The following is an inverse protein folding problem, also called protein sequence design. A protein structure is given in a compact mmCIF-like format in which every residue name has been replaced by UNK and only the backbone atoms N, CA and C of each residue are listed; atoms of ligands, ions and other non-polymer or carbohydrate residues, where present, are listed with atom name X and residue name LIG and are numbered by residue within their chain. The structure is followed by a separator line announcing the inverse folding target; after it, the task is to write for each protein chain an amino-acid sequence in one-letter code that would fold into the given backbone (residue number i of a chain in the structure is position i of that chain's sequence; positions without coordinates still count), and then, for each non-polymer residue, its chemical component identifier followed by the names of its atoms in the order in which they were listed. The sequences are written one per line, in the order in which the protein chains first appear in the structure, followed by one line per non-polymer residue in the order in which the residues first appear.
data_IF_665768049841
#
_entry.id   IF_665768049841
#
_cell.length_a   1.000
_cell.length_b   1.000
_cell.length_c   1.000
_cell.angle_alpha   90.00
_cell.angle_beta   90.00
_cell.angle_gamma   90.00
#
_symmetry.space_group_name_H-M   'P 1'
#
loop_
_entity.id
_entity.type
_entity.pdbx_description
1 polymer ?
#
# COMPACT_ATOMS: atom_id res chain seq x y z
N UNK A 1 -10.85 5.15 -19.21
CA UNK A 1 -11.52 3.98 -19.95
C UNK A 1 -11.24 2.71 -19.15
N UNK A 2 -11.88 1.38 -19.30
CA UNK A 2 -11.51 0.18 -19.13
C UNK A 2 -10.76 -0.29 -20.48
N UNK A 3 -9.01 -0.35 -21.05
CA UNK A 3 -8.87 -1.32 -22.06
C UNK A 3 -8.79 -2.81 -21.49
N UNK A 4 -9.15 -3.40 -22.49
CA UNK A 4 -8.87 -4.81 -22.27
C UNK A 4 -8.01 -5.33 -23.12
N UNK A 5 -6.68 -5.62 -22.76
CA UNK A 5 -6.37 -6.31 -23.31
C UNK A 5 -6.30 -8.06 -23.80
N UNK A 6 -5.91 -8.71 -24.62
CA UNK A 6 -6.03 -9.69 -24.56
C UNK A 6 -6.08 -11.12 -23.36
N UNK A 7 -6.56 -10.95 -22.52
CA UNK A 7 -6.14 -11.94 -21.19
C UNK A 7 -5.33 -11.23 -20.02
N UNK A 8 -5.57 -9.68 -20.02
CA UNK A 8 -5.45 -9.02 -19.11
C UNK A 8 -6.12 -7.74 -18.48
N UNK A 9 -6.29 -7.01 -17.76
CA UNK A 9 -7.25 -6.17 -17.23
C UNK A 9 -6.49 -5.12 -16.54
N UNK A 10 -6.27 -3.60 -17.15
CA UNK A 10 -5.61 -2.71 -16.69
C UNK A 10 -6.95 -2.23 -15.78
N UNK A 11 -6.15 -1.60 -14.37
CA UNK A 11 -7.38 -0.72 -13.15
C UNK A 11 -6.36 0.76 -12.84
N UNK A 12 -7.73 1.44 -12.63
CA UNK A 12 -7.28 2.33 -12.57
C UNK A 12 -6.90 2.69 -10.89
N UNK A 13 -5.90 3.36 -10.35
CA UNK A 13 -5.59 4.12 -9.26
C UNK A 13 -7.12 5.19 -8.84
N UNK A 14 -7.64 5.50 -10.03
CA UNK A 14 -8.62 6.60 -9.52
C UNK A 14 -9.94 5.84 -9.87
N UNK A 15 -9.66 4.29 -10.18
CA UNK A 15 -11.05 3.64 -10.82
C UNK A 15 -12.12 3.49 -9.54
N UNK A 16 -13.34 3.82 -9.27
CA UNK A 16 -14.15 3.51 -8.96
C UNK A 16 -15.57 2.39 -8.89
N UNK A 17 -15.20 2.06 -7.89
CA UNK A 17 -16.58 0.25 -7.83
C UNK A 17 -17.78 0.56 -7.75
N UNK A 18 -18.09 0.02 -8.86
CA UNK A 18 -19.68 -0.42 -8.24
C UNK A 18 -19.81 -1.34 -7.08
N UNK A 19 -21.02 -1.13 -6.40
CA UNK A 19 -21.24 -2.47 -5.85
C UNK A 19 -21.42 -4.16 -6.61
N UNK A 20 -22.17 -3.97 -7.62
CA UNK A 20 -22.36 -4.62 -8.54
C UNK A 20 -21.27 -5.47 -9.63
N UNK A 21 -19.83 -4.90 -9.75
CA UNK A 21 -18.89 -5.49 -9.90
C UNK A 21 -18.32 -6.34 -9.29
N UNK A 22 -18.12 -6.17 -7.67
CA UNK A 22 -17.82 -6.97 -6.19
C UNK A 22 -18.43 -7.21 -5.60
N UNK A 23 -18.20 -8.32 -4.48
CA UNK A 23 -18.96 -8.85 -3.33
C UNK A 23 -18.97 -7.81 -2.19
N UNK A 24 -19.73 -7.46 -1.79
CA UNK A 24 -19.80 -6.52 -0.51
C UNK A 24 -20.83 -6.68 0.27
N UNK A 25 -20.39 -5.91 1.50
CA UNK A 25 -21.15 -5.58 2.65
C UNK A 25 -21.82 -4.55 3.39
N UNK A 26 -23.02 -4.23 3.12
CA UNK A 26 -23.48 -2.43 3.58
C UNK A 26 -22.40 -1.95 4.67
N UNK A 27 -22.35 -0.69 4.35
CA UNK A 27 -21.64 -0.04 5.51
C UNK A 27 -22.68 0.43 6.56
N UNK A 28 -24.03 -0.04 6.70
CA UNK A 28 -24.98 0.63 7.02
C UNK A 28 -25.70 1.83 7.10
N UNK A 29 -24.79 2.97 6.49
CA UNK A 29 -25.22 4.56 6.35
C UNK A 29 -24.67 5.18 5.16
N UNK A 30 -25.53 5.78 4.67
CA UNK A 30 -24.65 6.96 3.73
C UNK A 30 -23.77 7.87 4.38
N UNK A 31 -22.62 7.83 4.04
CA UNK A 31 -21.43 8.72 4.51
C UNK A 31 -21.15 9.77 3.70
N UNK A 32 -21.40 10.15 2.97
CA UNK A 32 -21.68 11.02 1.94
C UNK A 32 -22.57 12.21 3.03
N UNK A 33 -23.53 11.73 3.55
CA UNK A 33 -24.66 12.21 4.27
C UNK A 33 -24.26 12.89 5.19
N UNK A 34 -23.48 12.05 6.36
CA UNK A 34 -23.28 12.41 7.63
C UNK A 34 -22.11 13.47 7.51
N UNK A 35 -22.39 14.47 8.61
CA UNK A 35 -21.23 15.57 9.01
C UNK A 35 -20.13 15.02 9.66
N UNK A 36 -18.70 14.97 9.53
CA UNK A 36 -17.68 14.86 10.35
C UNK A 36 -17.58 15.17 11.71
N UNK A 37 -18.02 13.93 12.54
CA UNK A 37 -17.78 14.03 14.23
C UNK A 37 -19.77 13.81 14.04
N UNK A 38 -20.58 13.30 13.33
CA UNK A 38 -22.32 13.13 13.63
C UNK A 38 -21.99 11.56 14.26
N UNK A 39 -22.65 11.46 14.80
CA UNK A 39 -23.61 10.10 15.20
C UNK A 39 -23.55 9.17 13.97
N UNK A 40 -23.21 7.68 14.29
CA UNK A 40 -23.70 6.75 12.89
C UNK A 40 -25.27 6.34 13.42
N UNK A 41 -26.07 5.90 12.14
CA UNK A 41 -26.96 5.43 12.45
C UNK A 41 -27.37 3.85 12.80
N UNK A 42 -26.28 3.56 13.50
CA UNK A 42 -25.61 2.12 13.61
C UNK A 42 -25.03 2.57 15.38
N UNK A 43 -25.50 1.17 16.23
CA UNK A 43 -24.89 1.59 17.66
C UNK A 43 -23.26 0.98 17.82
N UNK A 44 -22.62 1.51 18.22
CA UNK A 44 -21.10 1.63 18.73
C UNK A 44 -20.80 0.64 19.46
N UNK A 45 -20.00 0.21 19.21
CA UNK A 45 -19.14 -0.96 19.95
C UNK A 45 -18.57 -0.31 21.58
N UNK A 46 -20.06 -0.67 22.40
CA UNK A 46 -19.47 -0.04 23.57
C UNK A 46 -18.27 -0.11 24.72
N UNK A 47 -17.78 -1.27 24.16
CA UNK A 47 -15.95 -1.68 24.94
C UNK A 47 -15.14 -0.70 24.30
N UNK A 48 -15.50 -0.79 22.81
CA UNK A 48 -14.60 0.35 22.04
C UNK A 48 -13.99 1.25 22.41
N UNK A 49 -15.14 1.98 22.56
CA UNK A 49 -15.67 3.52 22.73
C UNK A 49 -15.08 4.05 24.31
N UNK A 50 -16.08 3.17 25.38
CA UNK A 50 -15.48 3.78 26.73
C UNK A 50 -14.12 3.34 26.95
N UNK A 51 -13.42 2.00 26.31
CA UNK A 51 -11.77 1.65 26.99
C UNK A 51 -10.63 3.00 25.76
N UNK A 52 -11.51 2.97 24.85
CA UNK A 52 -10.39 4.09 23.88
C UNK A 52 -10.79 5.38 24.67
N UNK A 53 -11.46 5.50 24.84
CA UNK A 53 -12.08 7.42 26.03
C UNK A 53 -11.35 7.58 27.04
N UNK A 54 -10.85 6.22 27.76
CA UNK A 54 -9.97 6.14 28.28
C UNK A 54 -8.64 6.14 28.16
N UNK A 55 -8.17 6.22 27.22
CA UNK A 55 -6.18 6.10 26.53
C UNK A 55 -5.73 7.09 26.68
N UNK A 56 -4.62 7.45 26.45
CA UNK A 56 -4.11 8.71 26.62
C UNK A 56 -2.40 8.62 25.90
N UNK A 57 -2.50 7.38 25.08
CA UNK A 57 -1.72 6.93 24.24
C UNK A 57 -2.24 5.97 23.28
N UNK A 58 -1.75 5.66 22.08
CA UNK A 58 -1.68 4.88 21.00
C UNK A 58 0.02 4.36 20.32
N UNK A 59 0.00 2.87 20.64
CA UNK A 59 0.91 2.31 20.38
C UNK A 59 0.74 1.37 19.16
N UNK A 60 1.97 1.95 18.23
CA UNK A 60 1.48 1.22 17.05
C UNK A 60 2.58 0.06 16.65
N UNK A 61 2.34 -0.81 17.03
CA UNK A 61 3.21 -2.32 16.75
C UNK A 61 2.58 -3.70 15.74
N UNK A 62 3.51 -3.35 14.72
CA UNK A 62 3.64 -4.03 13.61
C UNK A 62 5.00 -4.97 13.04
N UNK A 63 5.15 -6.15 13.02
CA UNK A 63 5.91 -7.34 12.79
C UNK A 63 5.27 -8.31 11.80
N UNK A 64 4.52 -8.27 10.96
CA UNK A 64 3.95 -9.43 10.02
C UNK A 64 4.50 -9.02 9.27
N UNK A 65 4.06 -9.03 7.21
CA UNK A 65 4.45 -8.81 6.45
C UNK A 65 4.37 -6.95 5.92
N UNK A 66 5.71 -6.99 5.60
CA UNK A 66 5.27 -5.25 5.01
C UNK A 66 4.11 -4.69 4.45
N UNK A 67 3.64 -5.60 3.50
CA UNK A 67 2.60 -5.21 2.80
C UNK A 67 1.11 -5.05 3.82
N UNK A 68 1.05 -5.92 4.60
CA UNK A 68 -0.06 -6.01 5.45
C UNK A 68 -0.25 -4.94 6.35
N UNK A 69 0.98 -4.90 7.08
CA UNK A 69 1.24 -3.79 7.97
C UNK A 69 1.19 -2.36 7.72
N UNK A 70 1.68 -1.67 6.03
CA UNK A 70 1.39 -0.73 5.75
C UNK A 70 0.15 -0.20 5.11
N UNK A 71 -1.11 -1.43 4.13
CA UNK A 71 -2.39 -1.29 4.09
C UNK A 71 -2.63 -0.73 6.02
N UNK A 72 -2.98 -1.74 6.66
CA UNK A 72 -3.01 -1.62 8.20
C UNK A 72 -3.01 -0.14 8.67
N UNK A 73 -1.92 0.64 8.37
CA UNK A 73 -1.74 2.34 8.85
C UNK A 73 -3.25 2.39 9.22
N UNK A 74 -3.84 2.98 7.98
CA UNK A 74 -5.22 3.27 7.74
C UNK A 74 -6.13 3.13 8.95
N UNK A 75 -5.90 2.10 9.86
CA UNK A 75 -6.19 1.64 11.38
C UNK A 75 -6.10 2.68 12.73
N UNK A 76 -4.46 3.03 12.24
CA UNK A 76 -4.07 3.90 13.20
C UNK A 76 -4.51 5.50 13.14
N UNK A 77 -4.88 5.71 11.55
CA UNK A 77 -5.31 7.15 11.27
C UNK A 77 -6.92 7.15 11.96
N UNK A 78 -7.79 6.03 11.72
CA UNK A 78 -9.18 6.06 11.77
C UNK A 78 -9.06 6.38 13.57
N UNK A 79 -8.09 5.42 14.34
CA UNK A 79 -8.02 5.74 15.61
C UNK A 79 -7.43 7.38 15.71
N UNK A 80 -6.44 7.42 15.79
CA UNK A 80 -6.39 8.91 16.26
C UNK A 80 -7.03 10.08 15.80
N UNK A 81 -8.09 10.09 14.53
CA UNK A 81 -8.79 10.82 13.86
C UNK A 81 -10.28 11.10 15.10
N UNK A 82 -10.20 9.87 15.41
CA UNK A 82 -11.40 9.33 16.63
C UNK A 82 -11.01 10.35 18.02
N UNK A 83 -9.80 10.27 18.38
CA UNK A 83 -9.26 10.53 19.24
C UNK A 83 -9.52 12.21 19.12
N UNK A 84 -8.83 12.64 18.13
CA UNK A 84 -8.48 14.34 18.01
C UNK A 84 -10.33 14.65 17.82
N UNK A 85 -11.28 14.04 17.59
CA UNK A 85 -12.51 14.25 17.39
C UNK A 85 -13.07 14.68 19.08
N UNK A 86 -12.33 13.65 19.76
CA UNK A 86 -13.03 13.74 21.41
C UNK A 86 -12.32 14.52 22.51
N UNK A 87 -11.22 14.99 21.78
CA UNK A 87 -10.36 15.86 22.96
C UNK A 87 -9.28 16.69 21.87
N UNK A 88 -9.80 18.29 21.45
CA UNK A 88 -9.24 18.70 20.60
C UNK A 88 -8.36 19.63 21.43
N UNK A 89 -7.74 19.72 22.39
CA UNK A 89 -7.24 20.61 23.28
C UNK A 89 -5.60 19.38 23.63
N UNK A 90 -5.49 18.46 23.34
CA UNK A 90 -4.45 17.88 24.58
C UNK A 90 -3.30 16.94 23.43
N UNK A 91 -2.16 17.31 23.26
CA UNK A 91 -1.67 16.44 22.44
C UNK A 91 -1.91 14.80 22.87
N UNK A 92 -2.11 14.34 21.78
CA UNK A 92 -2.38 12.56 22.04
C UNK A 92 -0.87 11.93 21.72
N UNK A 93 -0.35 11.32 22.66
CA UNK A 93 0.54 10.16 22.42
C UNK A 93 0.62 9.09 21.42
N UNK A 94 1.06 9.78 20.27
CA UNK A 94 1.28 8.55 19.49
C UNK A 94 2.67 7.84 19.05
N UNK A 95 3.33 6.44 19.66
CA UNK A 95 4.58 6.04 19.19
C UNK A 95 4.47 4.94 18.26
N UNK A 96 5.66 4.67 17.70
CA UNK A 96 5.35 3.47 16.55
C UNK A 96 6.58 2.18 17.46
N UNK A 97 6.76 1.36 17.05
CA UNK A 97 7.81 -0.05 18.00
C UNK A 97 7.79 -0.74 16.50
N UNK A 98 8.75 -2.14 16.69
CA UNK A 98 8.96 -2.93 15.72
C UNK A 98 9.63 -2.64 14.65
N UNK A 99 9.82 -3.61 13.77
CA UNK A 99 10.73 -3.53 12.10
C UNK A 99 10.49 -1.97 11.36
N UNK A 100 9.22 -1.96 11.40
CA UNK A 100 8.12 -0.60 10.76
C UNK A 100 8.08 0.77 11.01
N UNK A 101 8.49 0.88 12.65
CA UNK A 101 8.46 1.98 13.14
C UNK A 101 9.06 3.43 12.43
N UNK A 102 10.22 3.33 11.79
CA UNK A 102 10.68 4.18 10.93
C UNK A 102 9.99 4.51 9.48
N UNK A 103 9.24 3.65 9.55
CA UNK A 103 8.68 3.92 7.91
C UNK A 103 6.99 4.56 8.79
N UNK A 104 6.64 3.85 9.66
CA UNK A 104 5.32 4.26 10.32
C UNK A 104 5.30 6.00 10.27
N UNK A 105 6.63 6.55 11.31
CA UNK A 105 6.85 7.60 11.85
C UNK A 105 6.72 8.52 10.66
N UNK A 106 7.10 8.28 9.34
CA UNK A 106 6.74 9.20 8.01
C UNK A 106 5.26 9.60 7.49
N UNK A 107 4.41 9.29 8.31
CA UNK A 107 3.10 9.18 8.11
C UNK A 107 2.69 10.57 8.42
N UNK A 108 3.28 11.08 9.69
CA UNK A 108 3.17 12.25 10.28
C UNK A 108 2.23 12.26 11.66
N UNK A 109 1.43 10.60 11.57
CA UNK A 109 1.14 10.43 12.96
C UNK A 109 1.35 10.38 14.08
N UNK A 110 3.21 9.97 14.27
CA UNK A 110 3.89 10.10 15.59
C UNK A 110 3.81 10.99 16.01
N UNK A 111 3.87 11.45 17.52
CA UNK A 111 3.84 12.63 18.11
C UNK A 111 5.07 12.44 19.14
N UNK A 112 5.52 11.86 19.12
CA UNK A 112 7.13 11.55 19.88
C UNK A 112 8.11 10.76 19.34
N UNK A 113 9.69 10.35 19.58
CA UNK A 113 10.56 9.52 19.46
C UNK A 113 10.00 8.15 19.43
N UNK A 114 10.87 7.39 18.39
CA UNK A 114 9.93 5.74 18.57
C UNK A 114 11.38 5.39 19.92
N UNK A 115 10.69 4.69 21.10
CA UNK A 115 11.41 4.22 22.00
C UNK A 115 10.89 4.87 23.19
N UNK A 116 10.20 5.85 24.02
CA UNK A 116 10.08 6.34 24.95
C UNK A 116 8.80 5.36 25.44
N UNK A 117 9.03 5.12 26.76
CA UNK A 117 8.25 4.28 27.40
C UNK A 117 6.56 4.98 27.13
N UNK A 118 5.66 4.19 27.13
CA UNK A 118 4.35 4.66 27.23
C UNK A 118 3.99 4.29 28.72
N UNK A 119 3.87 5.66 30.11
CA UNK A 119 3.19 5.61 31.05
C UNK A 119 1.72 5.81 29.94
N UNK A 120 0.76 5.59 31.58
CA UNK A 120 -1.00 5.29 31.37
C UNK A 120 -1.52 4.18 30.73
N UNK A 121 -2.63 4.36 30.63
CA UNK A 121 -3.36 3.50 29.82
C UNK A 121 -3.40 3.76 28.41
N UNK A 122 -2.89 2.82 27.85
CA UNK A 122 -2.75 2.95 26.06
C UNK A 122 -3.42 1.73 25.05
N UNK A 123 -3.74 2.60 23.96
CA UNK A 123 -4.20 1.42 22.71
C UNK A 123 -2.79 1.05 22.02
N UNK A 124 -3.12 -0.34 21.92
CA UNK A 124 -1.62 -1.43 20.82
C UNK A 124 -2.80 -1.25 19.60
N UNK A 125 -2.71 -1.01 18.54
CA UNK A 125 -2.82 -1.29 17.54
C UNK A 125 -1.72 -2.00 16.66
N UNK A 126 -1.88 -3.44 15.45
CA UNK A 126 -1.06 -3.95 15.41
C UNK A 126 -1.26 -5.57 14.94
N UNK A 127 -0.76 -6.06 14.06
CA UNK A 127 -1.04 -7.54 13.25
C UNK A 127 -1.07 -8.17 14.99
N UNK A 128 -1.56 -9.61 15.16
CA UNK A 128 -2.15 -10.68 16.38
C UNK A 128 -1.14 -10.94 17.22
N UNK A 129 0.11 -11.34 15.82
CA UNK A 129 1.63 -11.61 17.06
C UNK A 129 1.76 -10.70 17.67
N UNK A 130 1.74 -9.12 17.29
CA UNK A 130 2.53 -8.02 17.93
C UNK A 130 1.56 -7.52 18.87
N UNK A 131 0.22 -7.40 19.01
CA UNK A 131 -0.64 -7.28 19.88
C UNK A 131 -1.02 -8.51 20.91
N UNK A 132 -0.71 -9.35 20.71
CA UNK A 132 -0.84 -10.24 21.86
C UNK A 132 0.95 -9.96 22.91
N UNK A 133 1.80 -9.60 22.23
CA UNK A 133 2.43 -9.40 23.49
C UNK A 133 2.31 -8.46 24.46
N UNK A 134 1.50 -7.42 24.14
CA UNK A 134 1.19 -6.24 25.31
C UNK A 134 0.13 -6.55 25.95
N UNK A 135 -0.58 -7.89 25.84
CA UNK A 135 -2.02 -8.55 26.85
C UNK A 135 -1.98 -7.91 28.03
N UNK A 136 -0.98 -7.81 28.78
CA UNK A 136 -0.77 -7.67 29.99
C UNK A 136 -0.84 -6.36 30.53
N UNK A 137 -0.27 -5.27 29.45
CA UNK A 137 -0.24 -4.24 29.80
C UNK A 137 -1.00 -3.11 28.85
N UNK A 138 -1.84 -3.50 27.80
CA UNK A 138 -2.56 -2.51 26.95
C UNK A 138 -3.49 -2.50 27.65
N UNK A 139 -4.45 -1.08 27.64
CA UNK A 139 -5.34 -1.43 28.08
C UNK A 139 -6.61 -1.17 27.15
N UNK A 140 -6.34 -1.46 25.83
CA UNK A 140 -7.15 -1.31 25.14
C UNK A 140 -5.89 -1.84 23.93
N UNK A 141 -6.70 -3.12 22.98
CA UNK A 141 -6.09 -3.66 21.75
C UNK A 141 -7.30 -3.82 20.14
N UNK A 142 -6.13 -3.48 19.29
CA UNK A 142 -6.53 -3.26 17.91
C UNK A 142 -6.06 -4.46 16.95
N UNK A 143 -6.61 -5.23 17.07
CA UNK A 143 -6.29 -6.20 15.75
C UNK A 143 -6.03 -5.86 14.34
N UNK A 144 -5.19 -5.70 13.84
CA UNK A 144 -5.37 -5.34 12.02
C UNK A 144 -5.58 -6.70 11.32
N UNK A 145 -6.30 -7.79 11.20
CA UNK A 145 -6.13 -8.87 10.36
C UNK A 145 -6.75 -8.59 9.35
N UNK A 146 -5.69 -8.72 8.02
CA UNK A 146 -6.15 -8.40 6.42
C UNK A 146 -6.81 -9.62 6.06
N UNK A 147 -7.68 -10.65 6.96
CA UNK A 147 -8.46 -11.34 6.05
C UNK A 147 -9.62 -11.02 7.10
N UNK A 148 -9.90 -10.22 7.89
CA UNK A 148 -11.06 -9.56 8.42
C UNK A 148 -11.95 -8.66 7.64
N UNK A 149 -11.88 -7.28 7.56
CA UNK A 149 -12.77 -6.84 6.90
C UNK A 149 -13.15 -7.37 5.51
N UNK A 150 -14.60 -6.82 5.42
CA UNK A 150 -15.39 -7.03 4.21
C UNK A 150 -15.17 -6.00 3.38
N UNK A 151 -15.24 -5.79 2.06
CA UNK A 151 -15.62 -4.65 1.08
C UNK A 151 -16.78 -4.23 1.23
N UNK A 152 -16.30 -3.05 1.74
CA UNK A 152 -17.54 -2.20 2.11
C UNK A 152 -18.52 -1.63 1.21
N UNK A 153 -19.98 -0.73 1.28
CA UNK A 153 -20.40 -0.22 0.21
C UNK A 153 -21.45 1.11 0.97
N UNK A 154 -21.24 2.01 0.42
CA UNK A 154 -22.13 3.52 0.98
C UNK A 154 -22.04 4.26 -0.54
N UNK A 155 -23.08 5.38 -0.31
CA UNK A 155 -22.95 6.15 -1.26
C UNK A 155 -22.68 5.43 -3.09
N UNK A 156 -23.71 4.69 -3.40
CA UNK A 156 -23.36 3.57 -4.59
C UNK A 156 -22.23 3.48 -5.17
N UNK A 157 -21.17 3.34 -3.84
CA UNK A 157 -20.04 2.85 -4.15
C UNK A 157 -19.30 1.69 -3.42
N UNK A 158 -18.32 0.78 -3.83
CA UNK A 158 -17.93 0.06 -3.22
C UNK A 158 -16.55 0.12 -2.84
N UNK A 159 -15.93 -0.30 -1.75
CA UNK A 159 -14.48 0.35 -0.80
C UNK A 159 -13.53 -1.15 -0.25
N UNK A 160 -13.23 -1.79 -1.48
CA UNK A 160 -12.39 -2.55 -2.10
C UNK A 160 -11.07 -2.65 -1.47
N UNK A 161 -10.27 -1.54 -1.47
CA UNK A 161 -8.47 -1.10 -1.29
C UNK A 161 -8.71 -1.44 0.64
N UNK A 162 -7.77 -2.50 1.11
CA UNK A 162 -7.48 -3.11 2.77
C UNK A 162 -7.39 -1.83 3.52
N UNK A 163 -6.97 -0.55 2.77
CA UNK A 163 -6.95 0.59 3.60
C UNK A 163 -8.72 1.53 4.25
N UNK A 164 -8.97 1.52 2.83
CA UNK A 164 -10.96 1.63 3.29
C UNK A 164 -11.00 0.44 4.47
N UNK A 165 -11.11 -0.82 3.98
CA UNK A 165 -11.59 -1.55 4.65
C UNK A 165 -11.50 -1.31 6.55
N UNK A 166 -10.03 -1.42 6.42
CA UNK A 166 -9.79 -1.11 8.02
C UNK A 166 -10.08 0.01 8.77
N UNK A 167 -10.05 1.14 7.78
CA UNK A 167 -10.85 2.63 8.04
C UNK A 167 -12.11 2.50 8.70
N UNK A 168 -13.25 1.92 7.76
CA UNK A 168 -14.67 1.95 7.55
C UNK A 168 -15.07 0.70 8.88
N UNK A 169 -14.45 0.06 9.18
CA UNK A 169 -14.74 -1.20 10.19
C UNK A 169 -14.31 -0.08 11.21
N UNK A 170 -13.35 0.27 11.47
CA UNK A 170 -13.20 1.04 12.87
C UNK A 170 -14.07 2.54 12.75
N UNK A 171 -14.60 3.30 12.03
CA UNK A 171 -15.44 4.12 11.75
C UNK A 171 -17.23 3.47 12.01
N UNK A 172 -17.07 2.68 12.11
CA UNK A 172 -18.18 1.58 12.28
C UNK A 172 -18.35 1.21 13.74
N UNK A 173 -17.35 0.92 14.24
CA UNK A 173 -17.32 0.30 15.34
C UNK A 173 -17.58 1.22 16.59
N UNK A 174 -16.84 3.03 16.16
CA UNK A 174 -16.69 3.76 17.23
C UNK A 174 -17.85 4.54 17.44
N UNK A 175 -19.02 4.33 16.25
CA UNK A 175 -19.96 4.95 15.57
C UNK A 175 -20.51 6.40 15.86
N UNK A 176 -19.07 6.68 15.07
CA UNK A 176 -18.99 8.35 14.49
C UNK A 176 -18.26 8.66 13.49
N UNK A 177 -19.10 9.08 12.41
CA UNK A 177 -18.22 9.68 11.15
C UNK A 177 -16.69 10.19 11.27
N UNK A 178 -16.23 10.07 10.93
CA UNK A 178 -14.64 10.14 11.16
C UNK A 178 -14.43 11.25 9.81
N UNK A 179 -12.98 12.18 10.11
CA UNK A 179 -12.92 12.81 8.84
C UNK A 179 -12.15 12.63 7.94
N UNK A 180 -11.68 11.51 7.81
CA UNK A 180 -11.20 11.05 6.15
C UNK A 180 -11.83 11.33 4.94
N UNK A 181 -11.48 12.05 4.12
CA UNK A 181 -12.25 12.00 2.77
C UNK A 181 -11.59 11.25 1.87
N UNK A 182 -12.10 10.77 0.43
CA UNK A 182 -11.00 10.11 -0.50
C UNK A 182 -10.18 8.60 -0.10
N UNK A 183 -8.90 8.94 -0.45
CA UNK A 183 -8.19 7.37 0.18
C UNK A 183 -8.09 7.75 1.48
N UNK A 184 -7.79 6.41 2.02
CA UNK A 184 -7.68 6.18 3.54
C UNK A 184 -6.71 5.73 3.98
N UNK A 185 -5.69 4.99 3.05
CA UNK A 185 -4.15 4.61 2.97
C UNK A 185 -2.97 6.46 3.24
N UNK A 186 -2.65 6.36 4.05
CA UNK A 186 -1.73 7.74 4.59
C UNK A 186 -0.19 7.91 3.59
N UNK A 187 0.54 9.28 3.32
CA UNK A 187 1.10 8.74 2.64
C UNK A 187 3.07 9.03 3.59
N UNK A 188 3.99 8.43 2.68
CA UNK A 188 5.25 8.28 3.86
C UNK A 188 6.06 9.40 3.37
N UNK A 189 5.91 10.35 3.73
CA UNK A 189 7.24 11.37 3.41
C UNK A 189 8.69 11.15 3.34
N UNK A 190 9.20 11.09 1.97
CA UNK A 190 10.63 10.77 1.86
C UNK A 190 11.07 12.24 2.63
N UNK A 191 12.60 10.98 3.28
CA UNK A 191 13.35 12.16 4.10
C UNK A 191 14.87 11.98 3.37
N UNK A 192 15.70 13.14 3.75
CA UNK A 192 17.23 13.42 2.93
C UNK A 192 17.99 11.55 3.18
N UNK A 193 18.06 11.12 2.64
CA UNK A 193 19.08 10.16 2.36
C UNK A 193 20.74 9.83 2.24
N UNK A 194 20.96 8.93 2.32
CA UNK A 194 22.21 8.86 1.58
C UNK A 194 22.69 8.26 0.28
N UNK A 195 21.97 7.18 0.19
CA UNK A 195 21.90 6.31 -0.92
C UNK A 195 21.17 7.39 -2.18
N UNK A 196 20.11 8.19 -1.51
CA UNK A 196 19.49 9.33 -2.71
C UNK A 196 20.49 10.12 -3.16
N UNK A 197 21.34 10.81 -2.53
CA UNK A 197 21.77 11.27 -2.85
C UNK A 197 23.58 10.76 -3.94
N UNK A 198 23.50 9.59 -3.96
CA UNK A 198 24.71 8.47 -4.04
C UNK A 198 24.45 8.63 -5.57
N UNK A 199 23.03 8.48 -5.43
CA UNK A 199 22.14 8.04 -6.93
C UNK A 199 22.25 9.04 -7.64
N UNK A 200 21.78 10.04 -7.37
CA UNK A 200 21.57 11.28 -8.02
C UNK A 200 23.21 12.21 -8.35
N UNK A 201 24.11 11.72 -7.24
CA UNK A 201 25.54 12.06 -7.77
C UNK A 201 25.91 11.24 -8.80
N UNK A 202 25.98 9.96 -8.76
CA UNK A 202 26.15 9.38 -9.89
C UNK A 202 25.43 9.31 -11.66
N UNK A 203 24.18 10.28 -11.47
CA UNK A 203 23.48 10.81 -12.70
C UNK A 203 22.20 9.33 -12.81
N UNK A 204 21.43 8.76 -11.55
CA UNK A 204 20.58 7.92 -12.19
C UNK A 204 19.29 8.14 -11.93
N UNK A 205 19.45 9.77 -11.38
CA UNK A 205 18.02 10.68 -11.71
C UNK A 205 18.03 11.37 -13.02
N UNK A 206 18.76 11.58 -14.02
CA UNK A 206 18.75 12.48 -14.89
C UNK A 206 18.00 12.02 -15.92
N UNK A 207 17.27 12.14 -16.28
CA UNK A 207 16.05 11.98 -17.36
C UNK A 207 15.47 10.47 -17.03
N UNK A 208 14.64 9.96 -17.82
CA UNK A 208 13.88 8.70 -17.53
C UNK A 208 13.97 7.96 -16.54
N UNK A 209 13.34 7.36 -15.27
CA UNK A 209 14.21 6.27 -14.70
C UNK A 209 13.14 6.03 -13.95
N UNK A 210 13.08 4.37 -13.90
CA UNK A 210 11.81 3.37 -14.11
C UNK A 210 12.08 2.16 -12.90
N UNK A 211 11.46 1.70 -12.03
CA UNK A 211 11.79 1.17 -10.84
C UNK A 211 11.12 0.05 -10.81
N UNK A 212 11.84 -1.37 -11.11
CA UNK A 212 11.26 -2.44 -11.20
C UNK A 212 11.28 -3.14 -9.74
N UNK A 213 9.88 -3.74 -9.34
CA UNK A 213 10.65 -4.20 -7.60
C UNK A 213 10.18 -5.95 -8.26
N UNK A 214 11.09 -6.93 -7.92
CA UNK A 214 11.44 -8.23 -8.20
C UNK A 214 11.09 -9.04 -7.58
N UNK A 215 11.33 -8.30 -5.81
CA UNK A 215 11.48 -8.84 -4.56
C UNK A 215 10.01 -9.57 -4.09
N UNK A 216 9.62 -10.58 -3.82
CA UNK A 216 8.48 -11.34 -3.86
C UNK A 216 8.80 -12.38 -2.34
N UNK A 217 7.57 -12.60 -1.72
CA UNK A 217 7.36 -13.87 -1.04
C UNK A 217 7.07 -15.14 -1.71
N UNK A 218 7.57 -15.39 -2.34
CA UNK A 218 6.34 -16.00 -3.21
C UNK A 218 6.79 -16.29 -4.82
N UNK A 219 8.25 -16.35 -4.83
CA UNK A 219 8.67 -16.42 -6.52
C UNK A 219 8.10 -17.41 -7.74
N UNK A 220 7.92 -18.23 -6.88
CA UNK A 220 6.98 -19.75 -8.06
C UNK A 220 5.75 -18.88 -8.65
N UNK A 221 5.31 -18.34 -8.09
CA UNK A 221 3.70 -17.78 -8.45
C UNK A 221 3.41 -16.57 -8.52
N UNK A 222 3.91 -15.23 -8.07
CA UNK A 222 4.49 -14.26 -7.99
C UNK A 222 5.46 -13.23 -8.60
N UNK A 223 6.87 -13.84 -9.10
CA UNK A 223 7.64 -13.61 -9.97
C UNK A 223 7.58 -13.22 -11.29
N UNK A 224 7.58 -11.94 -11.34
CA UNK A 224 7.30 -11.10 -12.90
C UNK A 224 8.98 -11.41 -13.83
N UNK A 225 10.10 -11.75 -12.79
CA UNK A 225 11.38 -11.60 -13.50
C UNK A 225 11.90 -10.70 -13.60
N UNK A 226 13.54 -10.28 -13.23
CA UNK A 226 14.16 -9.18 -13.83
C UNK A 226 14.09 -8.61 -15.65
N UNK A 227 14.51 -10.03 -16.16
CA UNK A 227 14.46 -9.87 -17.57
C UNK A 227 12.82 -9.79 -18.24
N UNK A 228 11.81 -9.73 -17.68
CA UNK A 228 10.46 -9.25 -18.38
C UNK A 228 10.42 -7.60 -18.00
N UNK A 229 10.81 -7.01 -16.64
CA UNK A 229 10.90 -5.80 -16.23
C UNK A 229 12.19 -5.04 -17.62
N UNK A 230 13.11 -5.71 -17.20
CA UNK A 230 14.11 -5.26 -18.48
C UNK A 230 13.61 -5.23 -19.95
N UNK A 231 12.89 -6.44 -20.34
CA UNK A 231 11.80 -6.34 -21.79
C UNK A 231 10.65 -4.80 -21.55
N UNK A 232 10.22 -5.23 -20.82
CA UNK A 232 9.50 -3.54 -20.37
C UNK A 232 9.62 -2.31 -20.23
N UNK A 233 11.38 -2.35 -19.82
CA UNK A 233 12.20 -0.52 -19.69
C UNK A 233 13.15 -0.61 -20.94
N UNK A 234 13.26 -1.98 -22.01
CA UNK A 234 13.65 -1.14 -23.30
C UNK A 234 12.48 -0.99 -24.66
N UNK A 235 11.27 -1.67 -24.41
CA UNK A 235 10.42 -0.99 -24.37
C UNK A 235 9.54 0.51 -24.33
N UNK A 236 9.87 0.84 -23.51
CA UNK A 236 9.27 2.15 -22.69
C UNK A 236 10.69 2.89 -23.68
N UNK A 237 11.72 2.66 -23.69
CA UNK A 237 13.01 2.91 -24.22
C UNK A 237 12.55 3.50 -25.67
N UNK A 238 12.18 2.46 -26.45
CA UNK A 238 12.15 2.90 -27.97
C UNK A 238 10.96 3.32 -27.73
N UNK A 239 9.61 3.08 -27.38
CA UNK A 239 8.41 3.97 -27.36
C UNK A 239 9.07 5.53 -27.41
N UNK A 240 9.62 6.16 -26.25
CA UNK A 240 10.13 7.60 -25.85
C UNK A 240 11.04 7.76 -26.47
N UNK A 241 11.78 7.15 -27.28
CA UNK A 241 12.69 7.73 -28.37
C UNK A 241 14.21 8.36 -26.99
N UNK A 242 14.21 7.65 -25.84
CA UNK A 242 14.41 8.19 -25.05
C UNK A 242 15.85 6.66 -23.86
N UNK A 243 16.74 7.13 -23.39
CA UNK A 243 16.95 5.92 -22.91
C UNK A 243 16.82 5.84 -21.18
N UNK A 244 16.49 4.74 -20.90
CA UNK A 244 15.87 4.65 -19.22
C UNK A 244 16.70 4.17 -18.64
N UNK A 245 16.57 4.29 -17.41
CA UNK A 245 16.93 3.92 -16.50
C UNK A 245 16.57 3.09 -15.38
N UNK A 246 17.02 1.92 -15.58
CA UNK A 246 16.43 0.85 -14.92
C UNK A 246 17.20 0.68 -13.25
N UNK A 247 16.36 0.55 -12.41
CA UNK A 247 16.69 0.51 -11.06
C UNK A 247 15.70 -0.94 -10.49
N UNK A 248 16.73 -2.17 -10.87
CA UNK A 248 16.27 -3.42 -10.42
C UNK A 248 16.29 -3.76 -8.79
N UNK A 249 14.80 -3.69 -7.93
CA UNK A 249 14.97 -3.91 -6.41
C UNK A 249 14.37 -5.38 -6.24
N UNK A 250 15.77 -5.84 -5.91
CA UNK A 250 15.56 -7.43 -5.60
C UNK A 250 15.40 -7.77 -3.85
N UNK A 251 15.04 -8.77 -3.87
CA UNK A 251 14.95 -9.60 -2.47
C UNK A 251 16.56 -9.73 -2.04
N UNK A 252 16.77 -9.77 -0.89
CA UNK A 252 17.82 -10.12 0.40
C UNK A 252 18.03 -11.49 -0.30
N UNK A 253 19.29 -11.64 -0.96
CA UNK A 253 20.12 -13.06 -1.08
C UNK A 253 21.18 -13.06 0.01
N UNK A 254 20.99 -13.81 1.14
CA UNK A 254 21.42 -14.05 2.21
C UNK A 254 22.29 -13.00 3.23
N UNK A 255 21.20 -12.46 3.34
CA UNK A 255 21.53 -10.99 4.41
C UNK A 255 22.40 -9.90 4.18
N UNK A 256 22.53 -9.46 2.51
CA UNK A 256 23.49 -9.05 1.97
C UNK A 256 22.58 -7.97 1.34
N UNK A 257 23.08 -6.38 1.67
CA UNK A 257 22.93 -5.50 0.80
C UNK A 257 24.23 -5.90 -0.66
N UNK A 258 23.24 -5.59 -1.98
CA UNK A 258 24.06 -5.14 -2.80
C UNK A 258 23.51 -4.08 -3.76
N UNK A 259 24.29 -3.32 -4.17
CA UNK A 259 24.22 -2.00 -5.14
C UNK A 259 25.07 -2.12 -6.16
N UNK A 260 25.02 -2.46 -7.40
CA UNK A 260 25.61 -3.39 -8.44
C UNK A 260 24.99 -2.61 -9.96
N UNK A 261 25.78 -2.56 -10.81
CA UNK A 261 25.26 -1.96 -12.59
C UNK A 261 25.86 -3.32 -12.78
N UNK A 262 24.62 -3.46 -13.95
CA UNK A 262 24.49 -4.79 -14.52
C UNK A 262 24.50 -4.66 -16.03
N UNK A 263 25.43 -3.14 -16.15
CA UNK A 263 25.50 -3.53 -18.04
C UNK A 263 24.36 -2.44 -18.37
N UNK A 264 24.44 -2.65 -19.74
CA UNK A 264 23.49 -1.41 -20.45
C UNK A 264 22.87 -2.82 -21.81
N UNK A 265 21.97 -2.36 -21.99
CA UNK A 265 20.84 -3.52 -22.94
C UNK A 265 19.92 -2.41 -24.02
N UNK A 266 19.81 -2.14 -25.40
CA UNK A 266 19.07 -1.43 -25.99
C UNK A 266 18.22 -0.14 -25.41
N UNK A 267 19.18 0.47 -25.05
CA UNK A 267 19.21 1.93 -24.56
C UNK A 267 18.25 2.22 -22.92
N UNK A 268 18.46 1.01 -22.58
CA UNK A 268 18.37 0.59 -21.07
C UNK A 268 19.96 0.38 -20.20
N UNK A 269 19.65 1.42 -19.23
CA UNK A 269 21.22 1.01 -18.09
C UNK A 269 20.90 0.63 -16.85
N UNK A 270 21.32 -0.36 -16.14
CA UNK A 270 20.54 -1.37 -15.63
C UNK A 270 21.40 -1.29 -14.02
N UNK A 271 20.76 -1.09 -12.80
CA UNK A 271 21.39 -0.87 -11.61
C UNK A 271 20.12 -1.18 -10.97
N UNK A 272 21.11 -3.10 -9.77
CA UNK A 272 20.71 -3.73 -9.16
C UNK A 272 20.63 -3.15 -7.82
N UNK A 273 19.40 -2.87 -6.60
CA UNK A 273 19.32 -1.97 -5.64
C UNK A 273 18.55 -3.13 -4.89
N UNK A 274 19.26 -4.90 -4.43
CA UNK A 274 18.82 -5.91 -3.80
C UNK A 274 19.46 -6.15 -2.14
N UNK A 275 18.35 -6.11 -1.58
CA UNK A 275 18.15 -6.21 -0.10
C UNK A 275 18.05 -4.89 0.98
N UNK A 276 18.07 -3.79 -0.07
CA UNK A 276 17.88 -2.90 0.97
C UNK A 276 17.17 -2.49 1.57
N UNK A 277 17.03 -1.92 2.99
CA UNK A 277 15.67 -1.57 3.65
C UNK A 277 15.32 -0.83 3.15
N UNK A 278 13.49 -0.93 3.44
CA UNK A 278 12.39 -0.20 3.31
C UNK A 278 12.55 1.03 3.30
N UNK A 279 12.79 1.22 4.74
CA UNK A 279 13.08 2.77 4.60
C UNK A 279 14.23 3.91 4.12
N UNK A 280 14.86 3.09 3.35
CA UNK A 280 15.83 3.19 2.12
C UNK A 280 15.10 3.34 0.98
N UNK A 281 14.60 2.22 0.90
CA UNK A 281 13.74 2.29 -0.21
C UNK A 281 12.38 3.77 -0.09
N UNK A 282 11.75 3.78 0.39
CA UNK A 282 11.35 4.75 0.72
C UNK A 282 11.75 6.48 0.46
N UNK A 283 13.06 6.82 0.14
CA UNK A 283 13.20 7.82 0.20
C UNK A 283 14.00 8.12 -1.25
N UNK A 284 14.39 6.32 -2.01
CA UNK A 284 14.39 6.56 -3.46
C UNK A 284 13.25 6.34 -4.31
N UNK A 285 12.21 6.07 -3.99
CA UNK A 285 11.08 5.59 -5.20
C UNK A 285 10.20 6.88 -5.35
N UNK A 286 10.17 7.91 -4.51
CA UNK A 286 9.93 9.03 -4.86
C UNK A 286 10.79 10.02 -6.04
N UNK A 287 11.86 9.68 -6.02
CA UNK A 287 12.43 10.11 -6.98
C UNK A 287 12.58 9.66 -8.73
N UNK A 288 12.11 8.81 -8.86
CA UNK A 288 11.56 7.96 -10.21
C UNK A 288 10.52 8.48 -10.60
N UNK A 289 10.71 8.15 -12.41
CA UNK A 289 9.49 8.44 -12.78
C UNK A 289 8.03 7.45 -13.37
N UNK A 290 8.41 6.45 -12.60
CA UNK A 290 7.64 5.37 -12.89
C UNK A 290 8.22 4.20 -11.98
N UNK A 291 6.87 3.41 -10.87
CA UNK A 291 7.60 2.20 -10.66
C UNK A 291 6.61 1.09 -11.16
N UNK A 292 7.00 0.05 -11.32
CA UNK A 292 6.92 -1.54 -11.56
C UNK A 292 6.93 -2.58 -10.33
N UNK A 293 6.24 -3.20 -10.15
CA UNK A 293 6.20 -4.58 -9.06
C UNK A 293 5.41 -5.42 -9.04
N UNK A 294 5.56 -6.75 -8.72
CA UNK A 294 5.04 -7.46 -8.19
C UNK A 294 4.14 -7.03 -7.02
N UNK A 295 3.04 -8.13 -6.91
CA UNK A 295 2.00 -7.72 -5.50
C UNK A 295 2.98 -8.14 -4.14
N UNK A 296 3.29 -6.95 -3.87
CA UNK A 296 4.23 -6.91 -2.53
C UNK A 296 4.53 -5.55 -1.92
N UNK A 297 4.79 -5.93 -0.19
CA UNK A 297 4.92 -5.22 0.43
C UNK A 297 5.70 -3.78 -0.13
N UNK A 298 6.38 -4.13 -1.06
CA UNK A 298 7.58 -2.46 -1.40
C UNK A 298 6.93 -2.32 -2.49
N UNK A 299 6.02 -2.68 -3.22
CA UNK A 299 5.05 -2.22 -4.82
C UNK A 299 4.03 -1.29 -3.81
N UNK A 300 3.46 -1.65 -2.26
CA UNK A 300 2.70 -0.60 -2.11
C UNK A 300 3.57 0.75 -0.92
N UNK A 301 4.17 0.27 -0.40
CA UNK A 301 5.59 1.05 -0.13
C UNK A 301 6.03 2.35 -1.24
N UNK A 302 5.66 2.17 -2.49
CA UNK A 302 6.54 2.87 -3.43
C UNK A 302 5.16 3.42 -3.89
N UNK A 303 4.15 2.91 -3.56
CA UNK A 303 2.77 3.65 -4.01
C UNK A 303 2.56 4.83 -2.70
N UNK A 304 2.61 4.12 -1.61
CA UNK A 304 2.73 5.97 -0.22
C UNK A 304 3.88 6.10 -0.08
N UNK A 305 4.33 6.38 -0.48
CA UNK A 305 6.19 6.86 -0.40
C UNK A 305 5.96 8.17 -1.06
N UNK A 306 6.06 9.69 -0.49
CA UNK A 306 5.92 10.71 -1.53
C UNK A 306 6.56 11.85 -1.19
N UNK A 307 7.47 12.91 -2.25
CA UNK A 307 8.50 13.84 -1.88
C UNK A 307 7.56 14.97 -0.93
N UNK A 308 8.20 16.06 -0.50
CA UNK A 308 7.89 16.60 0.60
C UNK A 308 6.41 17.76 -0.39
N UNK A 309 6.58 17.28 -1.54
CA UNK A 309 5.53 18.36 -2.12
C UNK A 309 4.63 17.62 -2.35
N UNK A 310 3.98 16.37 -2.06
CA UNK A 310 3.28 15.51 -2.34
C UNK A 310 3.40 14.24 -3.59
N UNK A 311 4.37 14.87 -4.38
CA UNK A 311 4.74 14.75 -5.75
C UNK A 311 5.41 12.90 -5.39
N UNK A 312 5.49 12.47 -6.72
CA UNK A 312 5.96 10.92 -6.71
C UNK A 312 5.65 10.61 -8.32
N UNK A 313 6.08 9.31 -8.52
CA UNK A 313 5.40 8.24 -9.81
C UNK A 313 4.19 7.64 -9.63
N UNK A 314 3.85 7.46 -11.08
CA UNK A 314 2.80 6.11 -10.91
C UNK A 314 3.45 4.88 -10.34
N UNK A 315 2.35 4.12 -9.60
CA UNK A 315 2.77 2.71 -9.51
C UNK A 315 2.14 1.85 -10.02
N UNK A 316 3.26 0.83 -10.93
CA UNK A 316 1.52 -0.83 -11.66
C UNK A 316 2.19 -1.39 -10.61
N UNK A 317 1.36 -1.84 -9.68
CA UNK A 317 1.14 -3.47 -9.60
C UNK A 317 0.81 -4.37 -10.13
N UNK A 318 1.52 -5.31 -10.27
CA UNK A 318 1.28 -6.80 -11.22
C UNK A 318 0.40 -8.36 -10.19
N UNK A 319 -0.55 -8.26 -10.81
CA UNK A 319 -1.61 -9.07 -9.65
C UNK A 319 -2.16 -10.49 -10.78
N UNK A 320 -1.33 -11.88 -9.99
CA UNK A 320 -1.38 -12.73 -10.51
C UNK A 320 -2.49 -13.37 -9.93
N UNK A 321 -2.71 -13.63 -8.82
CA UNK A 321 -3.94 -14.45 -7.94
C UNK A 321 -4.59 -13.67 -7.14
N UNK A 322 -3.58 -12.50 -6.43
CA UNK A 322 -4.73 -11.52 -5.20
C UNK A 322 -5.69 -10.99 -5.32
N UNK A 323 -6.82 -10.81 -5.17
CA UNK A 323 -8.00 -9.55 -5.74
C UNK A 323 -7.08 -8.29 -5.79
N UNK A 324 -6.93 -7.44 -7.25
CA UNK A 324 -6.29 -6.40 -7.31
C UNK A 324 -6.96 -5.15 -6.39
N UNK A 325 -7.94 -5.22 -6.50
CA UNK A 325 -8.31 -4.15 -5.54
C UNK A 325 -8.04 -3.85 -4.44
N UNK A 326 -8.20 -5.53 -3.44
CA UNK A 326 -8.13 -5.62 -1.94
C UNK A 326 -6.68 -5.27 -1.62
N UNK A 327 -5.91 -5.86 -2.69
CA UNK A 327 -3.90 -5.38 -2.00
C UNK A 327 -3.64 -4.20 -2.47
N UNK A 328 -4.61 -3.25 -2.80
CA UNK A 328 -3.94 -1.96 -3.08
C UNK A 328 -3.99 -0.36 -2.13
N UNK A 329 -3.31 0.22 -2.39
CA UNK A 329 -3.66 1.24 -1.00
C UNK A 329 -4.56 2.03 -1.53
N UNK A 330 -5.16 2.21 -1.83
CA UNK A 330 -6.19 2.79 -2.65
C UNK A 330 -6.24 4.76 -3.11
N UNK A 331 -4.98 4.86 -3.25
CA UNK A 331 -4.29 5.84 -3.33
C UNK A 331 -4.73 5.87 -5.56
N UNK A 332 -4.55 7.49 -5.57
CA UNK A 332 -5.06 7.68 -7.08
C UNK A 332 -3.58 7.43 -8.27
N UNK A 333 -2.97 6.85 -7.81
CA UNK A 333 -1.46 7.17 -8.79
C UNK A 333 -0.87 5.40 -8.61
N UNK A 334 -1.76 4.61 -7.50
CA UNK A 334 -1.64 2.99 -7.45
C UNK A 334 -2.28 2.17 -8.27
N UNK A 335 -1.88 1.93 -9.43
CA UNK A 335 -2.49 1.67 -10.56
C UNK A 335 -2.27 -0.56 -10.48
N UNK A 336 -3.46 -0.96 -11.23
CA UNK A 336 -2.72 -2.05 -11.43
C UNK A 336 -3.19 -3.50 -12.61
N UNK A 337 -2.19 -4.18 -13.29
CA UNK A 337 -2.90 -5.10 -14.19
C UNK A 337 -2.92 -6.42 -13.20
N UNK A 338 -4.04 -7.04 -13.98
CA UNK A 338 -4.88 -7.77 -13.13
C UNK A 338 -4.56 -9.21 -14.16
N UNK A 339 -4.71 -10.37 -13.92
CA UNK A 339 -4.48 -11.26 -14.57
C UNK A 339 -6.21 -11.54 -14.29
N UNK A 340 -6.81 -12.98 -15.03
CA UNK A 340 -8.25 -12.92 -15.00
C UNK A 340 -8.52 -13.71 -14.17
N UNK A 341 -7.55 -14.23 -13.23
CA UNK A 341 -7.97 -14.76 -11.89
C UNK A 341 -8.03 -13.88 -10.70
N UNK A 342 -7.16 -13.31 -11.10
CA UNK A 342 -7.01 -12.00 -10.12
C UNK A 342 -8.11 -11.21 -10.23
N UNK A 343 -8.91 -11.21 -11.29
CA UNK A 343 -10.13 -10.11 -11.92
C UNK A 343 -11.50 -10.86 -10.86
N UNK A 344 -11.21 -12.92 -10.99
CA UNK A 344 -12.21 -13.47 -10.32
C UNK A 344 -12.30 -13.06 -8.59
N UNK A 345 -10.83 -13.15 -8.42
CA UNK A 345 -10.84 -13.20 -6.41
C UNK A 345 -11.27 -10.90 -6.30
N UNK A 346 -11.15 -10.19 -7.61
CA UNK A 346 -12.01 -9.06 -7.12
C UNK A 346 -13.12 -9.15 -6.91
N UNK A 347 -14.08 -9.86 -7.99
CA UNK A 347 -15.39 -9.80 -8.51
C UNK A 347 -16.17 -10.91 -6.86
N UNK A 348 -15.33 -11.47 -6.45
CA UNK A 348 -15.93 -12.45 -5.27
C UNK A 348 -15.67 -11.87 -3.72
N UNK A 349 -14.94 -11.05 -3.61
CA UNK A 349 -13.84 -10.46 -2.36
C UNK A 349 -13.02 -11.70 -1.72
N UNK A 350 -12.59 -12.33 -2.33
CA UNK A 350 -11.47 -13.22 -2.16
C UNK A 350 -10.49 -13.90 -1.78
N UNK A 351 -9.53 -14.32 -0.92
CA UNK A 351 -8.27 -14.39 -0.94
C UNK A 351 -7.87 -15.95 -1.05
N UNK A 352 -7.13 -15.73 -1.77
CA UNK A 352 -6.48 -17.46 -2.32
C UNK A 352 -6.73 -18.64 -1.42
N UNK A 353 -5.54 -18.07 -0.48
CA UNK A 353 -4.95 -18.66 0.64
C UNK A 353 -6.12 -18.81 2.25
N UNK A 354 -7.14 -17.77 2.53
CA UNK A 354 -7.98 -17.73 3.61
C UNK A 354 -9.15 -18.23 2.91
N UNK A 355 -9.47 -18.24 1.65
CA UNK A 355 -10.72 -18.58 1.42
C UNK A 355 -10.72 -20.48 0.14
N UNK A 356 -9.13 -21.32 0.57
CA UNK A 356 -8.91 -22.14 0.05
C UNK A 356 -9.01 -22.32 -1.36
N UNK A 357 -9.19 -21.07 -2.52
CA UNK A 357 -9.12 -21.27 -4.03
C UNK A 357 -7.97 -21.78 -4.19
N UNK A 358 -8.42 -23.34 -5.03
CA UNK A 358 -7.05 -23.70 -5.93
C UNK A 358 -6.83 -22.77 -6.74
N UNK A 359 -5.92 -22.42 -7.26
CA UNK A 359 -5.24 -21.58 -8.41
C UNK A 359 -5.43 -22.44 -9.90
N UNK A 360 -6.33 -21.71 -10.28
CA UNK A 360 -6.31 -22.43 -12.04
C UNK A 360 -5.14 -22.77 -12.82
N UNK A 361 -4.94 -23.44 -13.60
CA UNK A 361 -3.35 -23.26 -15.06
C UNK A 361 -3.60 -21.51 -15.29
N UNK A 362 -2.98 -20.82 -15.10
CA UNK A 362 -2.64 -19.20 -15.53
C UNK A 362 -2.60 -18.41 -14.10
N UNK A 363 -3.02 -18.79 -13.33
CA UNK A 363 -2.91 -17.94 -11.81
C UNK A 363 -1.24 -17.17 -11.49
N UNK A 364 -0.44 -17.48 -12.32
CA UNK A 364 0.78 -16.53 -12.38
C UNK A 364 0.85 -15.53 -13.14
N UNK A 365 1.91 -14.90 -13.37
CA UNK A 365 2.57 -13.61 -13.80
C UNK A 365 2.28 -13.80 -15.52
N UNK A 366 2.77 -14.95 -15.50
CA UNK A 366 3.58 -15.28 -17.36
C UNK A 366 2.35 -15.07 -17.76
N UNK A 367 0.57 -14.87 -18.01
CA UNK A 367 -0.09 -14.27 -19.13
C UNK A 367 -0.15 -12.97 -19.23
N UNK A 368 0.70 -12.00 -18.14
CA UNK A 368 1.17 -10.77 -18.18
C UNK A 368 2.07 -10.79 -19.53
N UNK A 369 1.90 -10.18 -20.67
CA UNK A 369 3.01 -9.73 -21.76
C UNK A 369 3.81 -8.62 -21.41
N UNK A 370 5.32 -8.75 -21.14
CA UNK A 370 5.71 -7.36 -21.61
C UNK A 370 5.24 -6.45 -22.55
N UNK A 371 4.90 -6.63 -23.50
CA UNK A 371 4.48 -5.72 -24.75
C UNK A 371 3.54 -5.05 -24.35
N UNK A 372 2.76 -5.86 -23.34
CA UNK A 372 1.24 -4.58 -22.64
C UNK A 372 1.28 -4.35 -21.88
N UNK A 373 2.41 -4.49 -20.73
CA UNK A 373 2.86 -4.10 -19.72
C UNK A 373 3.38 -2.81 -19.65
N UNK A 374 4.57 -2.11 -21.09
CA UNK A 374 4.86 -1.66 -21.18
C UNK A 374 3.93 -0.46 -22.58
N UNK A 375 3.30 -0.87 -22.73
CA UNK A 375 1.95 0.28 -23.32
C UNK A 375 1.00 1.22 -22.42
N UNK A 376 1.06 0.33 -21.42
CA UNK A 376 0.28 0.50 -19.55
C UNK A 376 1.50 2.17 -19.40
N UNK A 377 2.66 1.78 -19.39
CA UNK A 377 3.83 1.93 -18.33
C UNK A 377 4.17 3.94 -19.50
N UNK A 378 3.72 3.30 -20.70
CA UNK A 378 3.94 4.46 -21.42
C UNK A 378 2.69 5.62 -21.45
N UNK A 379 1.59 4.95 -21.49
CA UNK A 379 0.31 6.15 -21.08
C UNK A 379 0.36 6.75 -19.95
N UNK A 380 0.94 5.72 -18.98
CA UNK A 380 1.05 6.80 -17.49
C UNK A 380 2.18 7.79 -17.33
N UNK A 381 3.07 7.17 -18.33
CA UNK A 381 4.32 8.35 -18.39
C UNK A 381 4.06 9.51 -18.83
N UNK A 382 2.74 9.42 -20.13
CA UNK A 382 2.07 10.58 -20.68
C UNK A 382 1.27 11.73 -20.62
N UNK A 383 0.91 11.37 -18.86
CA UNK A 383 -0.58 11.84 -18.05
C UNK A 383 -1.53 11.35 -18.52
N UNK A 384 -2.24 10.67 -17.48
CA UNK A 384 -2.89 9.31 -17.21
C UNK A 384 -3.56 9.03 -18.54
N UNK A 385 -3.85 8.04 -18.99
CA UNK A 385 -4.81 7.45 -20.03
C UNK A 385 -6.15 7.70 -19.71
N UNK A 386 -6.68 8.50 -20.51
CA UNK A 386 -8.14 8.84 -20.47
C UNK A 386 -9.15 7.63 -20.18
#
# INVERSE_FOLDING_TARGET
MTFSLPGIRFCSGAEVFSPDTVHTTPLGYERRQLAVGAPLPIPPSAELVCRLAECDGVLVSFRGKLGDSLLAISAVRAVHDWLTLQSPTGPLLVQAEGPYAKLIARTGTLTDPPGAAMGGKFVVIGDRESVERHTDDAHLRVVCDPAAPPCWTSDGRAFPDMPARHYLALERRLGFRLPAQGSFAPTLTAAPNRLTRQLRAAGWFDGLTVVAITATSWPEHKDYTAERFTEVACRIADARKTPVRLLLVGGDQNGCVRVAAAGAVRGVRILHLDGLPADALADVLPNCDLVLGNDTGLTHLAAMARRADGGGPPVLGLYARHSHSKWRTGLPHHHAVASPFSERMHQGDLCPVRDGVTPDAGADLSGILPAAVARVCVDLLGGTPQ
#
